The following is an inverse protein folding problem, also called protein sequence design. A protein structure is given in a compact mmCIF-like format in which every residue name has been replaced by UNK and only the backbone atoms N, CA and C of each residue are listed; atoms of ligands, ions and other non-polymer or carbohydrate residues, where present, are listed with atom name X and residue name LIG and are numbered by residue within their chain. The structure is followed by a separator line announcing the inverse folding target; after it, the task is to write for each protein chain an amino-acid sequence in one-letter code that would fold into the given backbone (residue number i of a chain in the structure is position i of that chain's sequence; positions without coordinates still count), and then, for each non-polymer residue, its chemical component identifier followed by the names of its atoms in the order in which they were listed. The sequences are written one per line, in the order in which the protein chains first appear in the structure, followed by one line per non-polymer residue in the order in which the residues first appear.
data_IF_097781890624
#
_entry.id   IF_097781890624
#
_cell.length_a   1.000
_cell.length_b   1.000
_cell.length_c   1.000
_cell.angle_alpha   90.00
_cell.angle_beta   90.00
_cell.angle_gamma   90.00
#
_symmetry.space_group_name_H-M   'P 1'
#
loop_
_entity.id
_entity.type
_entity.pdbx_description
1 polymer ?
#
# COMPACT_ATOMS: atom_id res chain seq x y z
N UNK A 1 -2.31 10.34 7.64
CA UNK A 1 -2.96 8.83 7.17
C UNK A 1 -2.19 8.53 6.45
N UNK A 2 -1.69 7.00 5.83
CA UNK A 2 -0.81 6.54 4.94
C UNK A 2 -1.31 4.98 4.63
N UNK A 3 -1.35 5.08 3.69
CA UNK A 3 -1.68 4.05 2.65
C UNK A 3 -0.77 3.01 3.03
N UNK A 4 -0.39 1.60 3.72
CA UNK A 4 0.29 0.93 4.01
C UNK A 4 0.40 -0.81 3.22
N UNK A 5 -1.01 -0.77 2.54
CA UNK A 5 -1.25 -1.67 2.05
C UNK A 5 -2.28 -1.72 1.31
N UNK A 6 -2.22 -2.04 -0.02
CA UNK A 6 -3.50 -2.56 -1.29
C UNK A 6 -3.35 -4.44 -2.17
N UNK A 7 -4.16 -4.98 -1.50
CA UNK A 7 -5.09 -6.23 -2.49
C UNK A 7 -5.56 -6.23 -3.45
N UNK A 8 -5.15 -6.33 -4.90
CA UNK A 8 -6.04 -6.40 -6.09
C UNK A 8 -5.99 -7.55 -6.64
N UNK A 9 -7.70 -8.11 -6.25
CA UNK A 9 -8.00 -9.65 -7.20
C UNK A 9 -7.94 -8.63 -8.57
N UNK A 10 -9.11 -7.90 -9.31
CA UNK A 10 -8.91 -7.42 -10.10
C UNK A 10 -9.09 -5.99 -10.23
N UNK A 11 -8.31 -5.19 -11.02
CA UNK A 11 -8.37 -4.10 -11.17
C UNK A 11 -7.77 -3.92 -13.08
N UNK A 12 -8.79 -3.33 -13.84
CA UNK A 12 -8.28 -3.42 -15.36
C UNK A 12 -6.89 -4.61 -15.81
N UNK A 13 -6.30 -4.28 -15.80
CA UNK A 13 -4.83 -5.33 -16.24
C UNK A 13 -4.16 -5.39 -15.29
N UNK A 14 -4.34 -5.37 -14.35
CA UNK A 14 -3.52 -6.10 -12.63
C UNK A 14 -4.53 -6.86 -11.85
N UNK A 15 -4.08 -8.04 -11.52
CA UNK A 15 -4.71 -9.00 -11.28
C UNK A 15 -3.86 -10.17 -10.20
N UNK A 16 -4.81 -10.50 -9.33
CA UNK A 16 -4.00 -10.99 -8.32
C UNK A 16 -3.03 -10.51 -7.30
N UNK A 17 -2.27 -9.16 -7.13
CA UNK A 17 -1.31 -8.59 -7.00
C UNK A 17 -1.59 -8.18 -5.37
N UNK A 18 -0.61 -8.18 -4.82
CA UNK A 18 -0.23 -7.57 -3.48
C UNK A 18 0.98 -6.24 -3.59
N UNK A 19 0.53 -5.38 -3.17
CA UNK A 19 1.37 -4.04 -3.19
C UNK A 19 1.48 -3.69 -1.42
N UNK A 20 2.69 -3.92 -1.19
CA UNK A 20 3.07 -3.81 0.54
C UNK A 20 3.89 -1.62 0.24
N UNK A 21 3.37 -0.95 1.27
CA UNK A 21 3.55 0.47 1.20
C UNK A 21 4.08 0.60 2.04
N UNK A 22 4.57 0.10 3.05
CA UNK A 22 5.16 0.47 4.28
C UNK A 22 5.72 -0.60 5.01
N UNK A 23 6.82 -0.15 5.67
CA UNK A 23 8.38 -0.93 6.02
C UNK A 23 7.71 -1.39 7.65
N UNK A 24 6.69 -0.46 8.10
CA UNK A 24 6.60 -0.78 9.33
C UNK A 24 5.39 -2.16 9.69
N UNK A 25 5.02 -2.22 8.62
CA UNK A 25 3.71 -3.29 9.03
C UNK A 25 4.08 -4.11 7.73
N UNK A 26 3.82 -5.62 8.23
CA UNK A 26 3.59 -7.09 7.34
C UNK A 26 2.08 -6.94 7.29
N UNK A 27 1.86 -7.37 6.10
CA UNK A 27 0.31 -7.34 5.52
C UNK A 27 -0.07 -8.45 4.56
N UNK A 28 -1.24 -9.18 4.99
CA UNK A 28 -1.40 -10.13 3.75
C UNK A 28 -2.76 -10.61 3.93
N UNK A 29 -3.51 -10.46 2.81
CA UNK A 29 -4.80 -11.04 2.47
C UNK A 29 -4.86 -12.76 2.31
N UNK A 30 -5.62 -13.15 2.44
CA UNK A 30 -6.22 -14.79 2.97
C UNK A 30 -7.30 -15.12 3.53
N UNK A 31 -7.91 -15.70 2.27
CA UNK A 31 -9.19 -16.35 2.23
C UNK A 31 -10.47 -15.39 3.41
N UNK A 32 -10.37 -14.21 2.68
CA UNK A 32 -11.35 -13.35 2.65
C UNK A 32 -10.91 -12.51 4.48
N UNK A 33 -9.87 -12.86 4.97
CA UNK A 33 -8.79 -11.96 6.14
C UNK A 33 -7.83 -11.32 6.01
N UNK A 34 -7.63 -10.37 6.86
CA UNK A 34 -7.06 -9.59 6.56
C UNK A 34 -6.08 -9.55 7.66
N UNK A 35 -4.46 -9.94 7.30
CA UNK A 35 -3.48 -10.14 8.71
C UNK A 35 -2.85 -8.90 8.57
N UNK A 36 -2.51 -8.32 9.60
CA UNK A 36 -1.61 -7.07 9.79
C UNK A 36 -0.96 -7.10 11.23
N UNK A 37 0.97 -7.03 10.70
CA UNK A 37 1.50 -7.39 12.00
C UNK A 37 2.21 -6.01 12.33
N UNK A 38 3.05 -5.48 13.66
CA UNK A 38 3.92 -4.32 13.30
C UNK A 38 5.12 -4.98 14.02
N UNK A 39 5.64 -4.07 13.00
CA UNK A 39 7.19 -4.80 12.64
C UNK A 39 7.59 -4.19 13.47
N UNK A 40 9.03 -4.72 14.60
CA UNK A 40 9.84 -4.08 15.55
C UNK A 40 10.74 -2.94 14.78
N UNK A 41 10.98 -1.98 15.52
CA UNK A 41 11.83 -0.80 14.36
C UNK A 41 13.46 -1.93 14.65
N UNK A 42 13.91 -1.84 13.19
CA UNK A 42 15.37 -2.10 13.32
C UNK A 42 16.00 -0.61 13.22
N UNK A 43 16.56 -0.57 14.22
CA UNK A 43 18.22 0.13 14.78
C UNK A 43 19.16 0.22 14.08
N UNK A 44 19.82 -0.64 13.15
CA UNK A 44 20.68 -0.77 12.08
C UNK A 44 20.33 -0.11 11.03
N UNK A 45 18.86 -0.14 10.58
CA UNK A 45 18.05 1.01 9.54
C UNK A 45 18.16 2.49 10.08
N UNK A 46 17.56 2.33 11.02
CA UNK A 46 17.72 3.65 11.62
C UNK A 46 18.60 4.31 11.41
N UNK A 47 20.11 4.05 12.48
CA UNK A 47 21.12 4.07 12.18
C UNK A 47 22.63 4.48 10.78
N UNK A 48 21.45 4.01 9.68
CA UNK A 48 21.89 3.92 8.33
C UNK A 48 21.48 4.96 7.18
N UNK A 49 19.97 5.37 7.74
CA UNK A 49 19.33 5.96 6.89
C UNK A 49 19.19 7.68 7.65
N UNK A 50 19.79 7.49 9.20
CA UNK A 50 19.75 8.77 9.66
C UNK A 50 18.30 10.01 9.70
N UNK A 51 17.60 8.97 8.59
CA UNK A 51 16.22 10.70 8.49
C UNK A 51 15.05 9.59 7.99
N UNK A 52 13.44 9.60 8.55
CA UNK A 52 12.66 9.04 7.90
C UNK A 52 12.34 8.90 6.33
N UNK A 53 12.69 10.17 6.03
CA UNK A 53 12.65 10.43 4.35
C UNK A 53 13.03 8.90 3.94
N UNK A 54 13.76 8.49 4.01
CA UNK A 54 14.43 7.53 3.03
C UNK A 54 13.80 6.23 3.07
N UNK A 55 13.77 5.86 4.64
CA UNK A 55 12.21 4.80 4.91
C UNK A 55 11.31 4.98 4.41
N UNK A 56 10.74 5.69 3.85
CA UNK A 56 9.40 6.11 3.32
C UNK A 56 9.48 5.93 1.38
N UNK A 57 10.20 5.72 1.04
CA UNK A 57 10.97 5.97 -0.67
C UNK A 57 10.37 4.47 -1.31
N UNK A 58 8.98 4.31 -1.79
CA UNK A 58 9.23 3.25 -2.63
C UNK A 58 9.22 3.50 -4.17
N UNK A 59 9.65 2.35 -4.87
CA UNK A 59 10.01 2.80 -6.18
C UNK A 59 9.29 1.50 -7.12
N UNK A 60 8.31 1.95 -8.07
CA UNK A 60 7.18 1.15 -9.04
C UNK A 60 7.88 0.86 -10.25
N UNK A 61 8.66 -0.26 -10.54
CA UNK A 61 8.86 -0.67 -11.01
C UNK A 61 8.36 -1.76 -12.17
N UNK A 62 8.79 -1.07 -13.82
CA UNK A 62 7.94 -2.49 -14.85
C UNK A 62 8.04 -2.41 -15.77
N UNK A 63 7.57 -2.75 -17.10
CA UNK A 63 7.89 -3.00 -18.48
C UNK A 63 6.19 -1.83 -18.98
N UNK A 64 6.27 -1.26 -19.66
CA UNK A 64 5.40 -1.09 -20.56
C UNK A 64 3.81 -1.69 -20.29
N UNK A 65 3.21 -0.71 -19.98
CA UNK A 65 1.55 -1.87 -20.22
C UNK A 65 1.74 -2.75 -18.78
N UNK A 66 2.43 -2.59 -18.05
CA UNK A 66 2.29 -3.68 -16.87
C UNK A 66 1.56 -3.19 -15.54
N UNK A 67 0.68 -1.93 -16.38
CA UNK A 67 -0.38 -1.34 -15.12
C UNK A 67 0.40 -0.56 -13.81
N UNK A 68 1.30 0.27 -13.84
CA UNK A 68 1.70 1.16 -12.88
C UNK A 68 1.35 2.59 -12.86
N UNK A 69 0.58 2.98 -14.14
CA UNK A 69 -0.57 4.41 -14.44
C UNK A 69 -1.57 3.84 -13.53
N UNK A 70 -2.18 2.58 -14.10
CA UNK A 70 -3.32 2.01 -13.37
C UNK A 70 -3.69 1.91 -11.71
N UNK A 71 -2.53 1.15 -11.46
CA UNK A 71 -2.52 1.16 -10.25
C UNK A 71 -2.37 2.35 -9.62
N UNK A 72 -1.64 3.50 -9.70
CA UNK A 72 -1.67 5.21 -9.02
C UNK A 72 -2.74 5.82 -9.64
N UNK A 73 -4.04 5.34 -10.52
CA UNK A 73 -4.80 5.95 -10.84
C UNK A 73 -5.96 5.03 -9.67
N UNK A 74 -6.11 4.31 -9.36
CA UNK A 74 -6.47 3.22 -8.50
C UNK A 74 -6.54 3.44 -7.26
N UNK A 75 -5.29 3.80 -6.61
CA UNK A 75 -4.91 4.21 -5.28
C UNK A 75 -5.54 5.74 -5.50
N UNK A 76 -5.66 6.62 -6.05
CA UNK A 76 -5.75 8.14 -6.38
C UNK A 76 -7.49 8.40 -6.50
N UNK A 77 -7.95 7.00 -7.00
CA UNK A 77 -9.69 7.04 -7.22
C UNK A 77 -10.15 8.29 -6.49
N UNK A 78 -11.54 8.62 -6.60
CA UNK A 78 -12.78 9.11 -5.52
C UNK A 78 -13.23 8.06 -5.26
N UNK A 79 -14.21 8.56 -4.19
CA UNK A 79 -15.10 7.79 -3.81
C UNK A 79 -16.35 7.23 -5.32
N UNK A 80 -16.86 7.92 -5.54
CA UNK A 80 -17.45 8.05 -6.49
C UNK A 80 -17.45 7.01 -7.91
N UNK A 81 -16.20 7.33 -8.17
CA UNK A 81 -15.41 6.48 -9.65
C UNK A 81 -15.51 5.08 -8.71
N UNK A 82 -15.13 4.88 -7.86
CA UNK A 82 -15.02 3.78 -6.89
C UNK A 82 -16.18 2.57 -6.84
N UNK A 83 -17.16 3.29 -6.52
CA UNK A 83 -18.62 2.46 -6.54
C UNK A 83 -19.11 2.47 -7.91
N UNK A 84 -19.29 3.39 -8.83
CA UNK A 84 -19.24 2.92 -10.21
C UNK A 84 -18.73 1.88 -10.76
N UNK A 85 -17.39 1.41 -10.61
CA UNK A 85 -16.68 0.22 -10.89
C UNK A 85 -16.39 -1.11 -10.37
N UNK A 86 -17.36 -0.67 -8.58
CA UNK A 86 -17.05 -1.71 -7.88
C UNK A 86 -17.90 -3.27 -8.60
N UNK A 87 -18.77 -3.32 -9.77
CA UNK A 87 -19.00 -4.41 -10.41
C UNK A 87 -18.17 -4.79 -11.07
N UNK A 88 -17.00 -4.79 -11.59
CA UNK A 88 -15.90 -4.95 -12.53
C UNK A 88 -14.64 -5.36 -11.63
N UNK A 89 -14.55 -4.24 -10.71
CA UNK A 89 -13.14 -4.54 -9.90
C UNK A 89 -13.42 -4.64 -8.77
N UNK A 90 -12.32 -5.32 -8.44
CA UNK A 90 -11.82 -6.40 -6.92
C UNK A 90 -10.60 -5.76 -6.35
N UNK A 91 -10.42 -5.10 -4.95
CA UNK A 91 -9.71 -4.97 -4.44
C UNK A 91 -9.84 -4.15 -3.29
N UNK A 92 -8.87 -3.95 -2.20
CA UNK A 92 -8.61 -3.99 -1.00
C UNK A 92 -7.54 -2.54 -1.03
N UNK A 93 -7.63 -1.34 -0.25
CA UNK A 93 -7.05 -0.38 0.09
C UNK A 93 -6.92 -0.45 1.59
N UNK A 94 -5.78 -0.50 2.67
CA UNK A 94 -5.75 -0.50 3.77
C UNK A 94 -4.89 0.41 4.08
N UNK A 95 -5.52 1.99 4.93
CA UNK A 95 -5.18 3.05 5.40
C UNK A 95 -5.51 3.05 6.86
N UNK A 96 -4.00 3.31 7.37
CA UNK A 96 -3.65 3.76 8.73
C UNK A 96 -3.79 5.07 9.35
N UNK A 97 -4.41 5.27 9.88
CA UNK A 97 -4.16 7.04 10.75
C UNK A 97 -2.61 6.93 11.76
N UNK A 98 -2.17 7.62 11.12
CA UNK A 98 -0.87 7.66 12.33
C UNK A 98 -1.02 8.75 13.06
N UNK A 99 -1.09 8.86 14.16
CA UNK A 99 -1.17 9.89 15.16
C UNK A 99 0.35 10.61 15.32
N UNK A 100 0.15 11.71 15.00
CA UNK A 100 2.01 12.92 15.48
C UNK A 100 2.15 11.93 16.49
N UNK A 101 3.70 11.55 16.24
CA UNK A 101 4.67 10.97 17.39
C UNK A 101 5.24 12.43 18.01
N UNK A 102 4.35 12.65 18.81
CA UNK A 102 4.79 14.05 19.61
C UNK A 102 6.14 13.73 19.95
N UNK A 103 7.81 13.96 19.78
CA UNK A 103 8.54 14.13 20.39
C UNK A 103 8.41 14.52 21.44
N UNK A 104 8.79 13.77 22.48
CA UNK A 104 9.01 14.12 24.14
C UNK A 104 10.65 14.15 24.13
#
# INVERSE_FOLDING_TARGET
MKLIYCYIENFRNIHNQEVLLSDKFQCQYKDGKMQIEQLEENSIANYVYENDFMRNLRILVGKTGSGKTNFLQMIGMDSWRRMDSAKSDAYLCYIKWMLPTSSL
#
